data_IF_711801463284
#
_entry.id   IF_711801463284
#
_cell.length_a   1.000
_cell.length_b   1.000
_cell.length_c   1.000
_cell.angle_alpha   90.00
_cell.angle_beta   90.00
_cell.angle_gamma   90.00
#
_symmetry.space_group_name_H-M   'P 1'
#
loop_
_entity.id
_entity.type
_entity.pdbx_description
1 polymer ?
#
# COMPACT_ATOMS: atom_id res chain seq x y z
N UNK A 1 0.62 19.17 -28.70
CA UNK A 1 0.48 18.61 -27.21
C UNK A 1 0.68 17.57 -26.79
N UNK A 2 0.00 16.65 -27.78
CA UNK A 2 0.58 15.08 -28.00
C UNK A 2 1.94 14.35 -28.36
N UNK A 3 2.72 15.09 -28.91
CA UNK A 3 3.83 14.97 -29.31
C UNK A 3 4.97 15.42 -28.19
N UNK A 4 4.47 16.99 -27.48
CA UNK A 4 5.21 17.39 -26.42
C UNK A 4 5.16 16.54 -25.09
N UNK A 5 3.69 15.78 -24.69
CA UNK A 5 3.73 14.99 -23.83
C UNK A 5 4.62 13.89 -24.08
N UNK A 6 4.69 13.38 -24.95
CA UNK A 6 5.36 12.07 -25.46
C UNK A 6 6.79 12.11 -25.76
N UNK A 7 7.05 13.36 -25.78
CA UNK A 7 8.91 13.77 -25.73
C UNK A 7 9.31 13.65 -24.44
N UNK A 8 8.45 14.27 -23.49
CA UNK A 8 8.37 14.80 -21.78
C UNK A 8 7.22 14.50 -21.18
N UNK A 9 7.14 13.08 -20.94
CA UNK A 9 6.18 12.70 -20.29
C UNK A 9 6.36 13.02 -18.80
N UNK A 10 4.97 13.50 -17.89
CA UNK A 10 4.96 13.71 -16.59
C UNK A 10 5.65 12.91 -16.14
N UNK A 11 6.38 12.87 -14.60
CA UNK A 11 6.68 12.10 -13.80
C UNK A 11 5.24 11.60 -13.05
N UNK A 12 5.33 10.19 -13.13
CA UNK A 12 4.22 9.65 -12.66
C UNK A 12 4.17 9.48 -10.60
N UNK A 13 5.77 9.64 -10.81
CA UNK A 13 6.55 9.35 -9.19
C UNK A 13 5.95 10.55 -7.88
N UNK A 14 5.72 11.52 -8.64
CA UNK A 14 5.23 13.01 -7.97
C UNK A 14 3.75 13.07 -7.96
N UNK A 15 3.25 12.09 -8.00
CA UNK A 15 1.76 11.57 -7.42
C UNK A 15 1.47 11.80 -5.68
N UNK A 16 2.89 11.91 -5.06
CA UNK A 16 2.81 12.08 -3.91
C UNK A 16 2.51 13.14 -3.25
N UNK A 17 1.54 13.66 -2.25
CA UNK A 17 1.01 15.08 -1.98
C UNK A 17 1.94 15.70 -1.33
N UNK A 18 3.76 15.35 -1.26
CA UNK A 18 4.91 15.86 -0.15
C UNK A 18 5.39 16.61 -1.21
N UNK A 19 5.56 16.37 -2.32
CA UNK A 19 6.54 16.92 -3.40
C UNK A 19 5.75 18.18 -4.34
N UNK A 20 6.45 19.05 -2.98
CA UNK A 20 6.08 20.84 -3.49
C UNK A 20 6.56 20.73 -4.88
N UNK A 21 5.36 21.72 -5.31
CA UNK A 21 5.67 21.73 -6.62
C UNK A 21 6.86 22.51 -7.01
N UNK A 22 7.82 22.51 -8.34
CA UNK A 22 9.02 22.98 -7.99
C UNK A 22 8.88 24.27 -7.71
N UNK A 23 9.98 25.18 -7.25
CA UNK A 23 10.33 26.53 -6.79
C UNK A 23 9.50 27.95 -7.84
N UNK A 24 9.52 27.31 -9.09
CA UNK A 24 8.54 28.29 -10.14
C UNK A 24 7.32 27.91 -10.06
N UNK A 25 6.69 27.32 -9.32
CA UNK A 25 5.13 27.18 -9.50
C UNK A 25 4.65 27.89 -8.32
N UNK A 26 5.00 28.14 -7.53
CA UNK A 26 4.27 29.22 -6.69
C UNK A 26 4.43 30.94 -6.77
N UNK A 27 3.30 31.19 -7.30
CA UNK A 27 3.75 32.80 -7.43
C UNK A 27 3.03 33.56 -6.30
N UNK A 28 3.55 34.05 -5.30
CA UNK A 28 2.70 35.28 -4.76
C UNK A 28 2.64 36.83 -5.62
N UNK A 29 1.38 37.28 -5.52
CA UNK A 29 0.52 38.06 -6.57
C UNK A 29 1.23 39.04 -5.87
N UNK A 30 1.57 39.28 -4.57
CA UNK A 30 2.13 40.72 -3.21
C UNK A 30 3.42 41.10 -3.41
N UNK A 31 4.06 40.17 -3.78
CA UNK A 31 5.71 39.88 -4.10
C UNK A 31 6.05 40.65 -4.98
N UNK A 32 5.27 39.86 -5.85
CA UNK A 32 6.00 40.29 -7.82
C UNK A 32 6.07 38.67 -8.41
N UNK A 33 5.95 38.84 -9.53
CA UNK A 33 5.76 37.33 -10.51
C UNK A 33 7.09 36.33 -10.10
N UNK A 34 8.64 37.03 -9.65
CA UNK A 34 9.26 36.42 -9.14
C UNK A 34 9.67 35.97 -8.21
N UNK A 35 9.24 36.75 -7.29
CA UNK A 35 9.51 36.72 -5.69
C UNK A 35 9.81 34.80 -5.15
N UNK A 36 8.61 34.46 -5.16
CA UNK A 36 9.00 32.85 -5.08
C UNK A 36 10.30 32.18 -5.69
N UNK A 37 9.96 32.89 -7.03
CA UNK A 37 11.62 32.01 -8.15
C UNK A 37 12.81 32.16 -7.28
N UNK A 38 12.56 33.77 -6.99
CA UNK A 38 14.18 34.01 -6.77
C UNK A 38 14.50 33.17 -5.20
N UNK A 39 13.47 33.57 -3.96
CA UNK A 39 13.75 33.03 -3.05
C UNK A 39 13.92 31.68 -3.34
N UNK A 40 13.56 31.26 -3.60
CA UNK A 40 13.80 29.64 -3.72
C UNK A 40 14.98 28.98 -4.14
N UNK A 41 15.42 29.82 -5.20
CA UNK A 41 16.62 29.54 -6.30
C UNK A 41 18.32 29.42 -5.60
N UNK A 42 19.17 28.36 -5.65
CA UNK A 42 20.30 28.29 -5.29
C UNK A 42 21.59 28.50 -6.28
N UNK A 43 20.42 28.43 -7.40
CA UNK A 43 21.33 28.80 -8.73
C UNK A 43 21.34 30.07 -9.56
N UNK A 44 22.69 29.71 -10.57
CA UNK A 44 22.22 31.21 -11.26
C UNK A 44 22.82 30.54 -12.47
N UNK A 45 22.33 31.32 -13.98
CA UNK A 45 23.36 31.48 -14.87
C UNK A 45 23.76 32.51 -15.39
N UNK A 46 25.07 32.41 -16.45
CA UNK A 46 26.25 33.60 -16.29
C UNK A 46 26.54 32.96 -18.14
N UNK A 47 25.88 33.94 -19.23
CA UNK A 47 25.87 33.90 -20.16
C UNK A 47 27.42 33.81 -20.85
N UNK A 48 27.12 33.66 -22.20
CA UNK A 48 29.04 33.96 -23.01
C UNK A 48 29.27 34.72 -23.11
N UNK A 49 27.90 36.49 -22.67
CA UNK A 49 28.22 37.52 -22.60
C UNK A 49 28.75 38.11 -21.30
N UNK A 50 29.07 37.08 -20.54
CA UNK A 50 29.37 37.78 -18.69
C UNK A 50 28.16 38.07 -18.42
N UNK A 51 26.83 37.78 -18.94
CA UNK A 51 25.78 38.40 -18.03
C UNK A 51 25.13 37.55 -16.83
N UNK A 52 24.85 37.90 -15.71
CA UNK A 52 24.21 36.97 -14.63
C UNK A 52 22.93 37.13 -14.45
N UNK A 53 22.16 36.09 -14.37
CA UNK A 53 21.10 35.98 -14.30
C UNK A 53 20.03 34.76 -13.29
N UNK A 54 18.85 35.10 -12.59
CA UNK A 54 18.52 33.78 -11.65
C UNK A 54 17.81 32.36 -12.66
N UNK A 55 18.06 32.62 -14.47
CA UNK A 55 17.60 31.97 -14.77
C UNK A 55 17.66 32.08 -16.37
N UNK A 56 17.95 30.64 -16.86
CA UNK A 56 19.05 30.74 -18.24
C UNK A 56 17.58 31.12 -19.42
N UNK A 57 16.43 31.63 -19.32
CA UNK A 57 15.84 31.68 -20.12
C UNK A 57 15.49 33.19 -20.04
N UNK A 58 16.08 33.89 -19.11
CA UNK A 58 15.78 35.25 -18.92
C UNK A 58 16.65 36.00 -19.83
N UNK A 59 15.84 36.67 -21.24
CA UNK A 59 16.68 37.35 -22.11
C UNK A 59 15.89 39.09 -21.78
N UNK A 60 15.41 39.44 -21.12
CA UNK A 60 15.40 40.95 -20.88
C UNK A 60 16.36 41.87 -20.78
N UNK A 61 17.14 42.16 -21.28
CA UNK A 61 18.33 43.32 -20.33
C UNK A 61 17.64 43.82 -19.39
N UNK A 62 16.53 44.22 -18.82
CA UNK A 62 16.57 44.94 -17.52
C UNK A 62 16.74 44.06 -16.46
N UNK A 63 16.44 42.36 -16.26
CA UNK A 63 16.63 41.45 -15.32
C UNK A 63 17.95 40.79 -15.45
N UNK A 64 19.33 41.48 -15.82
CA UNK A 64 20.04 41.02 -16.62
C UNK A 64 21.11 41.93 -15.88
N UNK A 65 22.23 40.75 -14.55
CA UNK A 65 23.31 42.04 -14.63
C UNK A 65 24.90 41.86 -15.53
N UNK A 66 25.50 42.61 -16.06
CA UNK A 66 26.40 42.41 -16.43
C UNK A 66 27.78 42.76 -15.85
N UNK A 67 28.45 41.57 -15.49
CA UNK A 67 29.69 40.88 -14.79
C UNK A 67 30.87 41.75 -14.98
N UNK A 68 30.78 41.72 -16.48
CA UNK A 68 31.96 43.29 -16.54
C UNK A 68 32.04 44.42 -16.03
N UNK A 69 30.87 44.76 -15.79
CA UNK A 69 30.81 46.35 -15.16
C UNK A 69 30.79 46.25 -13.44
N UNK A 70 30.23 45.35 -12.55
CA UNK A 70 30.85 45.34 -10.90
C UNK A 70 30.87 43.72 -10.58
N UNK A 71 30.48 43.69 -10.14
CA UNK A 71 30.84 42.22 -8.98
C UNK A 71 29.97 41.28 -8.83
N UNK A 72 30.29 39.85 -8.81
CA UNK A 72 29.39 38.66 -9.11
C UNK A 72 28.75 38.88 -7.28
N UNK A 73 29.14 39.03 -6.19
CA UNK A 73 28.65 39.62 -5.06
C UNK A 73 27.32 40.18 -5.65
N UNK A 74 27.74 41.54 -5.60
CA UNK A 74 26.33 42.50 -6.04
C UNK A 74 25.78 42.40 -7.18
N UNK A 75 26.21 41.67 -7.57
CA UNK A 75 24.93 40.80 -8.94
C UNK A 75 24.13 39.96 -8.27
N UNK A 76 24.84 39.00 -7.22
CA UNK A 76 23.97 37.89 -6.59
C UNK A 76 23.15 37.90 -5.50
N UNK A 77 23.79 39.08 -4.11
CA UNK A 77 23.35 38.89 -2.92
C UNK A 77 22.31 40.78 -3.55
N UNK A 78 22.54 41.44 -4.40
CA UNK A 78 21.85 42.94 -4.06
C UNK A 78 21.04 42.60 -5.56
N UNK A 79 21.40 42.19 -6.90
CA UNK A 79 20.69 42.53 -7.84
C UNK A 79 19.86 41.83 -8.27
N UNK A 80 19.71 40.38 -7.80
CA UNK A 80 18.76 39.53 -8.18
C UNK A 80 17.58 39.67 -7.02
N UNK A 81 18.06 39.60 -6.22
CA UNK A 81 16.70 39.92 -4.44
C UNK A 81 16.32 40.87 -5.01
N UNK A 82 16.82 42.32 -5.13
CA UNK A 82 15.85 43.41 -5.67
C UNK A 82 15.21 43.23 -6.96
N UNK A 83 15.15 42.46 -8.12
CA UNK A 83 14.27 42.09 -9.37
C UNK A 83 12.91 41.30 -8.75
N UNK A 84 12.61 40.20 -7.02
CA UNK A 84 11.59 39.53 -6.83
C UNK A 84 10.59 40.59 -6.43
N UNK A 85 10.13 42.09 -6.44
CA UNK A 85 8.91 43.12 -6.77
C UNK A 85 8.79 43.86 -8.06
N UNK A 86 9.77 43.81 -9.22
CA UNK A 86 10.21 44.07 -10.17
C UNK A 86 9.16 44.09 -11.76
N UNK A 87 8.17 42.85 -11.33
CA UNK A 87 7.79 42.46 -12.45
C UNK A 87 6.49 41.94 -11.65
N UNK A 88 5.28 42.70 -11.84
CA UNK A 88 3.80 42.67 -11.33
C UNK A 88 2.80 41.89 -12.25
N UNK A 89 2.08 41.04 -11.87
CA UNK A 89 0.95 40.51 -11.99
C UNK A 89 0.16 41.61 -12.84
N UNK A 90 -0.04 41.48 -14.03
CA UNK A 90 -1.12 42.44 -14.77
C UNK A 90 -2.23 41.42 -14.77
N UNK A 91 -3.87 42.13 -15.37
CA UNK A 91 -4.77 42.14 -15.64
C UNK A 91 -5.04 40.69 -16.71
N UNK A 92 -3.66 40.25 -17.32
CA UNK A 92 -4.01 39.54 -18.13
C UNK A 92 -3.86 37.89 -17.27
N UNK A 93 -2.47 38.28 -16.30
CA UNK A 93 -2.40 36.89 -15.61
C UNK A 93 -3.71 36.73 -14.67
N UNK A 94 -4.29 37.59 -13.99
CA UNK A 94 -5.15 37.18 -12.89
C UNK A 94 -6.48 36.92 -13.84
N UNK A 95 -7.09 37.19 -14.45
CA UNK A 95 -7.92 36.90 -15.01
C UNK A 95 -8.11 35.26 -16.38
N UNK A 96 -6.62 35.21 -16.09
CA UNK A 96 -6.19 33.15 -17.16
C UNK A 96 -5.20 32.71 -15.96
N UNK A 97 -3.66 32.69 -16.17
CA UNK A 97 -3.17 32.07 -15.27
C UNK A 97 -3.22 32.04 -13.92
N UNK A 98 -3.19 33.09 -13.03
CA UNK A 98 -3.30 33.25 -11.61
C UNK A 98 -4.47 32.56 -11.07
N UNK A 99 -5.56 32.64 -11.96
CA UNK A 99 -7.06 31.87 -11.50
C UNK A 99 -6.97 30.44 -11.95
N UNK A 100 -6.14 29.39 -12.74
CA UNK A 100 -6.33 28.51 -13.56
C UNK A 100 -6.17 27.24 -12.49
N UNK A 101 -7.03 26.69 -12.11
CA UNK A 101 -6.78 25.34 -11.65
C UNK A 101 -5.92 24.44 -11.98
N UNK A 102 -5.40 24.25 -13.79
CA UNK A 102 -4.27 23.21 -14.53
C UNK A 102 -3.10 24.30 -13.83
N UNK A 103 -2.95 24.78 -12.86
CA UNK A 103 -1.39 25.39 -12.74
C UNK A 103 -0.49 24.31 -12.26
N UNK A 104 -0.70 23.42 -11.83
CA UNK A 104 0.42 22.03 -11.26
C UNK A 104 0.96 21.34 -12.37
N UNK A 105 -0.16 21.29 -13.28
CA UNK A 105 0.24 20.57 -14.90
C UNK A 105 0.56 21.79 -16.25
N UNK A 106 0.71 23.02 -15.55
CA UNK A 106 1.34 24.01 -16.65
C UNK A 106 2.79 24.68 -16.53
N UNK A 107 3.14 24.28 -17.65
CA UNK A 107 4.87 24.76 -17.44
C UNK A 107 4.68 26.47 -17.64
N UNK A 108 3.53 27.46 -17.84
CA UNK A 108 3.91 28.64 -17.55
C UNK A 108 4.73 29.01 -17.05
N UNK A 109 5.54 29.91 -17.05
CA UNK A 109 5.93 30.96 -15.96
C UNK A 109 6.14 32.68 -16.70
N UNK A 110 6.23 33.47 -15.83
CA UNK A 110 6.65 34.99 -16.64
C UNK A 110 7.53 35.03 -17.65
N UNK A 111 8.69 34.46 -17.03
CA UNK A 111 10.03 34.43 -18.31
C UNK A 111 9.55 33.73 -19.73
N UNK A 112 8.54 32.82 -19.73
CA UNK A 112 8.13 31.81 -20.86
C UNK A 112 7.31 32.86 -21.61
N UNK A 113 6.05 33.42 -20.46
CA UNK A 113 5.17 34.66 -21.47
C UNK A 113 5.55 35.63 -22.04
N UNK A 114 6.60 36.34 -21.38
CA UNK A 114 8.17 37.32 -21.47
C UNK A 114 8.98 36.82 -23.17
N UNK A 115 8.94 35.36 -23.12
CA UNK A 115 9.49 34.96 -24.83
C UNK A 115 9.01 35.08 -25.58
N UNK A 116 7.42 34.32 -25.71
CA UNK A 116 6.88 34.12 -26.61
C UNK A 116 6.14 35.75 -27.00
N UNK A 117 5.83 36.52 -26.19
CA UNK A 117 4.78 37.61 -26.38
C UNK A 117 5.58 39.10 -26.17
N UNK A 118 6.55 39.30 -25.45
CA UNK A 118 7.23 40.49 -24.68
C UNK A 118 6.22 40.99 -23.29
N UNK A 119 5.20 40.50 -23.02
CA UNK A 119 4.49 40.41 -21.81
C UNK A 119 4.70 39.18 -20.74
N UNK A 120 5.44 39.72 -19.01
CA UNK A 120 5.29 38.48 -18.52
C UNK A 120 4.05 37.92 -17.88
N UNK A 121 2.92 38.87 -18.10
CA UNK A 121 1.09 38.15 -17.78
C UNK A 121 0.67 37.85 -18.74
N UNK A 122 1.01 37.49 -20.56
CA UNK A 122 0.09 36.71 -21.15
C UNK A 122 -0.03 35.41 -21.06
N UNK A 123 -1.21 35.05 -21.45
CA UNK A 123 -1.70 33.26 -21.60
C UNK A 123 -1.10 33.08 -22.70
N UNK A 124 -0.55 31.84 -22.54
CA UNK A 124 0.35 31.55 -24.05
C UNK A 124 -0.91 30.22 -24.03
N UNK A 125 -1.52 30.27 -25.61
CA UNK A 125 -2.73 29.47 -26.13
C UNK A 125 -2.23 27.99 -25.90
N UNK A 126 -0.96 27.54 -26.32
CA UNK A 126 -0.08 26.54 -26.54
C UNK A 126 -0.36 25.93 -25.02
N UNK A 127 0.61 26.22 -24.54
CA UNK A 127 1.24 26.05 -23.02
C UNK A 127 -0.62 25.54 -22.56
N UNK A 128 -1.64 26.27 -22.60
CA UNK A 128 -2.58 25.65 -22.10
C UNK A 128 -3.33 24.08 -22.50
N UNK A 129 -3.08 23.88 -24.00
CA UNK A 129 -3.28 22.79 -24.75
C UNK A 129 -2.21 21.78 -24.62
N UNK A 130 -1.39 22.05 -24.03
CA UNK A 130 -0.32 21.05 -23.43
C UNK A 130 -0.63 20.33 -21.97
N UNK A 131 -1.34 21.71 -21.06
CA UNK A 131 -1.56 21.56 -19.48
C UNK A 131 -2.88 20.50 -19.80
N UNK A 132 -3.74 20.35 -20.94
CA UNK A 132 -4.69 19.74 -20.63
C UNK A 132 -4.54 18.75 -21.58
N UNK A 133 -3.30 18.50 -21.91
CA UNK A 133 -2.66 16.64 -22.51
C UNK A 133 -2.64 16.33 -21.36
N UNK A 134 -1.07 16.91 -21.05
CA UNK A 134 -0.89 16.54 -19.23
C UNK A 134 -1.56 15.98 -18.55
N UNK A 135 -3.00 16.90 -18.06
CA UNK A 135 -4.23 16.47 -17.48
C UNK A 135 -4.64 15.14 -17.85
N UNK A 136 -5.07 15.12 -19.11
CA UNK A 136 -5.39 13.48 -19.59
C UNK A 136 -4.43 12.08 -19.85
N UNK A 137 -3.23 12.72 -20.39
CA UNK A 137 -2.42 11.69 -20.21
C UNK A 137 -2.17 10.99 -18.60
N UNK A 138 -2.22 11.96 -17.41
CA UNK A 138 -2.17 11.33 -15.89
C UNK A 138 -2.94 10.70 -16.03
N UNK A 139 -4.88 11.24 -16.11
CA UNK A 139 -5.18 10.56 -15.63
C UNK A 139 -5.26 9.51 -16.87
N UNK A 140 -5.85 8.87 -17.62
CA UNK A 140 -5.08 7.88 -18.85
C UNK A 140 -4.35 6.91 -18.01
N UNK A 141 -3.21 7.22 -17.42
CA UNK A 141 -2.11 6.15 -17.24
C UNK A 141 -2.82 6.04 -15.26
N UNK A 142 -3.18 6.64 -14.87
CA UNK A 142 -3.50 6.77 -13.11
C UNK A 142 -4.61 4.94 -13.73
N UNK A 143 -6.07 5.51 -14.72
CA UNK A 143 -6.47 4.35 -15.25
C UNK A 143 -6.12 3.28 -15.34
N UNK A 144 -4.68 3.19 -16.33
CA UNK A 144 -4.58 2.16 -16.89
C UNK A 144 -3.57 1.28 -16.23
N UNK A 145 -2.48 2.21 -15.18
CA UNK A 145 -1.24 1.31 -14.22
C UNK A 145 -1.32 1.42 -12.65
N UNK A 146 -2.76 1.89 -12.57
CA UNK A 146 -3.39 1.80 -10.74
C UNK A 146 -3.87 1.11 -10.66
N UNK A 147 -4.31 0.32 -9.90
CA UNK A 147 -5.53 -0.73 -8.89
C UNK A 147 -5.31 -0.83 -7.46
N UNK A 148 -6.68 -0.79 -6.74
CA UNK A 148 -6.64 -0.55 -5.27
C UNK A 148 -6.85 -2.07 -4.47
N UNK A 149 -6.69 -2.43 -3.83
CA UNK A 149 -6.88 -3.12 -3.50
C UNK A 149 -7.24 -3.24 -1.41
N UNK A 150 -8.03 -3.82 -0.66
CA UNK A 150 -8.55 -3.41 0.90
C UNK A 150 -8.33 -5.08 1.63
N UNK A 151 -7.45 -5.13 2.30
CA UNK A 151 -7.28 -5.64 3.15
C UNK A 151 -7.21 -5.34 5.19
N UNK A 152 -7.93 -5.67 6.49
CA UNK A 152 -8.00 -4.99 7.41
C UNK A 152 -8.42 -3.55 7.74
N UNK A 153 -8.99 -3.15 6.68
CA UNK A 153 -8.98 -1.81 6.75
C UNK A 153 -8.03 -1.07 6.15
N UNK A 154 -7.03 -1.58 5.46
CA UNK A 154 -5.75 -1.21 4.88
C UNK A 154 -6.25 -0.77 3.26
N UNK A 155 -5.74 0.21 2.19
CA UNK A 155 -6.02 0.03 1.12
C UNK A 155 -4.74 0.17 0.10
N UNK A 156 -4.55 -0.65 -0.30
CA UNK A 156 -2.98 -0.88 -0.90
C UNK A 156 -2.97 -0.31 -2.28
N UNK A 157 -2.27 0.18 -2.93
CA UNK A 157 -2.28 1.30 -4.00
C UNK A 157 -1.28 0.30 -4.84
N UNK A 158 -1.51 -0.53 -5.86
CA UNK A 158 -0.69 -1.08 -6.99
C UNK A 158 -0.32 -0.02 -8.15
N UNK A 159 0.89 0.40 -8.02
CA UNK A 159 1.13 1.08 -9.64
C UNK A 159 2.40 -0.09 -10.26
N UNK A 160 2.58 0.22 -11.49
CA UNK A 160 3.06 -0.50 -12.35
C UNK A 160 3.66 -0.26 -13.59
N UNK A 161 4.66 0.03 -14.30
CA UNK A 161 4.97 0.54 -15.23
C UNK A 161 4.70 0.08 -16.38
N UNK A 162 4.26 -1.11 -16.33
CA UNK A 162 3.25 -2.05 -17.63
C UNK A 162 1.85 -1.65 -17.12
N UNK A 163 1.23 -1.35 -18.31
CA UNK A 163 -0.40 -1.35 -18.33
C UNK A 163 -1.03 -2.44 -17.42
N UNK A 164 -1.36 -2.47 -16.29
CA UNK A 164 -2.46 -3.84 -15.34
C UNK A 164 -3.38 -3.76 -15.99
N UNK A 165 -4.18 -3.44 -17.43
CA UNK A 165 -5.57 -3.40 -18.19
C UNK A 165 -4.80 -4.82 -18.75
N UNK A 166 -3.20 -5.58 -19.42
CA UNK A 166 -3.00 -6.00 -20.50
C UNK A 166 -2.65 -7.54 -19.42
N UNK A 167 -2.77 -7.52 -18.32
CA UNK A 167 -2.49 -8.53 -17.35
C UNK A 167 -3.62 -8.81 -16.36
N UNK A 168 -3.98 -10.40 -16.20
CA UNK A 168 -5.24 -11.11 -16.08
C UNK A 168 -4.37 -11.22 -14.12
N UNK A 169 -5.35 -10.86 -13.39
CA UNK A 169 -5.18 -10.90 -11.62
C UNK A 169 -5.90 -12.01 -11.41
N UNK A 170 -5.14 -12.35 -10.11
CA UNK A 170 -5.98 -14.03 -9.77
C UNK A 170 -6.92 -13.46 -8.81
N UNK A 171 -7.89 -14.37 -9.49
CA UNK A 171 -9.44 -13.78 -9.08
C UNK A 171 -9.79 -13.56 -7.32
N UNK A 172 -8.56 -14.61 -6.54
CA UNK A 172 -8.17 -14.19 -5.03
C UNK A 172 -8.46 -12.88 -4.79
N UNK A 173 -7.17 -12.28 -5.73
CA UNK A 173 -6.47 -11.01 -4.92
C UNK A 173 -7.75 -10.19 -5.74
N UNK A 174 -8.55 -10.24 -6.88
CA UNK A 174 -9.52 -9.76 -6.89
C UNK A 174 -10.99 -9.62 -6.47
N UNK A 175 -10.95 -10.37 -5.52
CA UNK A 175 -12.41 -10.41 -4.32
C UNK A 175 -12.06 -9.06 -3.49
N UNK A 176 -10.47 -8.81 -2.94
CA UNK A 176 -9.97 -7.88 -2.35
C UNK A 176 -10.12 -6.48 -3.23
N UNK A 177 -10.20 -6.25 -4.61
CA UNK A 177 -10.07 -4.98 -5.03
C UNK A 177 -11.40 -3.46 -4.86
N UNK A 178 -10.36 -2.51 -5.13
CA UNK A 178 -11.62 -1.35 -4.59
C UNK A 178 -11.27 -0.25 -5.78
N UNK A 179 -12.39 0.74 -5.42
CA UNK A 179 -12.33 1.34 -6.57
C UNK A 179 -11.61 2.63 -6.80
N UNK A 180 -10.48 3.05 -5.00
CA UNK A 180 -10.20 4.07 -4.93
C UNK A 180 -9.40 4.03 -3.18
N UNK A 181 -8.46 5.35 -3.08
CA UNK A 181 -8.16 5.00 -1.97
C UNK A 181 -8.93 4.81 -0.62
N UNK A 182 -8.52 4.86 0.33
CA UNK A 182 -9.42 4.29 1.98
C UNK A 182 -8.85 5.54 2.57
N UNK A 183 -9.00 5.22 4.05
CA UNK A 183 -8.49 6.04 5.37
C UNK A 183 -6.89 5.71 5.64
N UNK A 184 -6.86 4.85 5.11
CA UNK A 184 -5.20 4.48 5.71
C UNK A 184 -4.62 3.80 4.33
N UNK A 185 -3.70 4.17 3.85
CA UNK A 185 -2.95 3.94 2.01
C UNK A 185 -1.59 3.49 2.72
N UNK A 186 -1.45 2.18 1.49
CA UNK A 186 -0.03 2.15 1.75
C UNK A 186 0.60 1.63 -0.20
N UNK A 187 1.29 2.41 -0.88
CA UNK A 187 1.65 2.20 -2.21
C UNK A 187 3.18 1.51 -2.28
N UNK A 188 2.56 0.56 -3.39
CA UNK A 188 3.50 -0.06 -3.99
C UNK A 188 3.82 0.14 -5.59
N UNK A 189 4.93 0.55 -5.54
CA UNK A 189 5.02 0.40 -7.72
C UNK A 189 6.27 -0.30 -7.48
N UNK A 190 5.51 -0.70 -9.14
CA UNK A 190 6.50 -1.94 -9.71
C UNK A 190 7.26 -1.15 -11.04
N UNK A 191 8.55 -1.78 -11.02
CA UNK A 191 8.92 -1.62 -11.96
C UNK A 191 9.58 -2.49 -12.38
N UNK A 192 10.12 -2.50 -14.00
CA UNK A 192 10.19 -3.79 -14.77
C UNK A 192 11.68 -3.57 -15.32
N UNK A 193 12.02 -2.53 -14.85
CA UNK A 193 13.58 -2.30 -15.41
C UNK A 193 14.34 -1.95 -13.93
N UNK A 194 16.29 -2.64 -13.71
CA UNK A 194 16.51 -2.41 -12.81
C UNK A 194 17.38 -1.30 -12.76
N UNK A 195 17.52 -0.58 -11.45
CA UNK A 195 18.55 0.41 -11.07
C UNK A 195 19.50 -0.31 -11.24
N UNK A 196 21.18 0.77 -11.54
CA UNK A 196 22.32 0.35 -11.40
C UNK A 196 22.75 0.08 -9.96
N UNK A 197 22.70 -0.70 -9.77
CA UNK A 197 23.14 -1.60 -8.49
C UNK A 197 24.75 -1.71 -8.19
N UNK A 198 25.75 -1.63 -9.36
CA UNK A 198 26.87 -2.15 -9.06
C UNK A 198 27.55 -1.46 -8.14
N UNK A 199 27.15 -0.26 -7.67
CA UNK A 199 27.82 0.39 -6.46
C UNK A 199 26.92 1.01 -5.17
N UNK A 200 25.78 0.02 -5.11
CA UNK A 200 24.63 0.34 -3.76
C UNK A 200 25.73 -0.19 -3.01
N UNK A 201 25.61 0.80 -2.09
CA UNK A 201 25.26 -0.26 -0.65
C UNK A 201 24.27 -0.07 0.26
N UNK A 202 23.72 -1.56 0.29
CA UNK A 202 22.70 -1.80 0.63
C UNK A 202 21.95 -2.08 2.10
N UNK A 203 23.42 -1.23 3.05
CA UNK A 203 23.05 -1.48 4.44
C UNK A 203 23.71 -2.67 5.05
N UNK A 204 23.69 -2.70 6.37
CA UNK A 204 23.83 -3.89 7.19
C UNK A 204 22.64 -4.89 6.76
N UNK A 205 23.29 -6.05 6.78
CA UNK A 205 22.23 -7.45 6.78
C UNK A 205 22.07 -7.62 8.31
N UNK A 206 20.21 -7.98 8.13
CA UNK A 206 19.61 -8.16 9.37
C UNK A 206 18.93 -10.00 9.45
N UNK A 207 19.09 -10.02 8.34
CA UNK A 207 18.37 -11.70 7.94
C UNK A 207 18.86 -11.96 7.20
N UNK A 208 19.53 -13.16 7.26
CA UNK A 208 20.16 -14.12 6.01
C UNK A 208 19.65 -15.88 5.69
N UNK A 209 18.34 -15.70 4.91
CA UNK A 209 18.19 -17.41 4.97
C UNK A 209 17.58 -17.29 4.31
N UNK A 210 17.75 -18.48 2.97
CA UNK A 210 17.22 -18.52 2.07
C UNK A 210 15.70 -18.90 2.00
N UNK A 211 14.54 -18.30 0.97
CA UNK A 211 15.30 -17.69 -0.21
C UNK A 211 15.55 -16.37 0.21
N UNK A 212 15.86 -15.45 1.59
CA UNK A 212 16.20 -14.31 1.53
C UNK A 212 17.31 -13.45 1.96
N UNK A 213 17.41 -12.80 2.14
CA UNK A 213 18.17 -11.69 2.49
C UNK A 213 17.67 -10.11 2.50
N UNK A 214 18.03 -10.13 3.74
CA UNK A 214 17.08 -8.64 4.42
C UNK A 214 18.74 -7.47 4.80
N UNK A 215 17.91 -6.44 4.43
CA UNK A 215 19.37 -5.39 4.82
C UNK A 215 18.60 -4.30 5.29
N UNK A 216 19.21 -3.51 5.96
CA UNK A 216 18.40 -2.22 6.76
C UNK A 216 19.42 -0.96 6.11
N UNK A 217 19.03 0.03 5.72
CA UNK A 217 19.49 1.50 5.07
C UNK A 217 18.88 2.71 5.66
N UNK A 218 19.08 3.47 6.11
CA UNK A 218 18.41 4.83 6.79
C UNK A 218 16.85 4.69 6.58
N UNK A 219 16.50 4.03 7.65
CA UNK A 219 14.63 3.88 7.43
C UNK A 219 14.12 3.24 6.48
N UNK A 220 14.75 2.39 5.69
CA UNK A 220 14.24 1.38 4.59
C UNK A 220 15.28 0.02 4.44
N UNK A 221 13.58 -1.33 4.05
CA UNK A 221 13.87 -2.44 3.87
C UNK A 221 14.38 -3.00 3.23
N UNK A 222 15.24 -3.27 2.55
CA UNK A 222 15.91 -3.95 1.79
C UNK A 222 16.00 -5.61 1.51
N UNK A 223 15.06 -6.46 0.49
CA UNK A 223 14.95 -7.44 0.22
C UNK A 223 15.71 -7.88 -1.08
N UNK A 224 16.19 -8.74 -0.92
CA UNK A 224 17.07 -9.92 -2.08
C UNK A 224 17.18 -11.19 -1.95
N UNK A 225 16.95 -12.19 -2.98
CA UNK A 225 16.76 -13.11 -3.21
C UNK A 225 18.20 -13.83 -3.05
N UNK A 226 17.92 -15.33 -2.10
CA UNK A 226 19.16 -16.15 -2.01
C UNK A 226 18.67 -17.38 -2.32
N UNK A 227 19.65 -18.02 -2.89
CA UNK A 227 19.50 -19.68 -3.51
C UNK A 227 20.00 -20.21 -1.97
N UNK A 228 19.33 -21.65 -1.58
CA UNK A 228 19.98 -22.49 -0.22
C UNK A 228 21.09 -22.26 0.10
N UNK A 229 22.25 -23.04 -1.15
CA UNK A 229 23.71 -22.50 -1.04
C UNK A 229 24.31 -21.67 -1.95
N UNK A 230 23.47 -20.32 -1.80
CA UNK A 230 24.38 -19.53 -2.96
C UNK A 230 24.85 -18.47 -1.69
N UNK A 231 26.51 -17.94 -1.84
CA UNK A 231 26.91 -17.83 -1.12
C UNK A 231 26.72 -15.67 -1.40
N UNK A 232 26.27 -15.23 -2.74
CA UNK A 232 25.94 -13.85 -2.97
C UNK A 232 24.24 -13.73 -3.65
N UNK A 233 23.07 -13.01 -2.79
CA UNK A 233 22.35 -12.12 -3.08
C UNK A 233 22.38 -12.10 -5.12
N UNK A 234 20.90 -13.11 -5.19
CA UNK A 234 20.64 -12.55 -6.46
C UNK A 234 20.82 -11.07 -6.68
N UNK A 235 20.63 -10.78 -7.51
CA UNK A 235 20.98 -9.14 -8.33
C UNK A 235 19.92 -8.86 -9.24
N UNK A 236 18.71 -9.46 -9.76
CA UNK A 236 18.25 -9.06 -11.23
C UNK A 236 16.76 -8.92 -10.28
N UNK A 237 16.11 -9.32 -9.10
CA UNK A 237 14.92 -8.66 -8.22
C UNK A 237 15.63 -7.90 -7.32
N UNK A 238 14.65 -6.63 -6.60
CA UNK A 238 14.98 -6.25 -5.42
C UNK A 238 13.55 -5.69 -5.09
N UNK A 239 13.25 -5.90 -3.78
CA UNK A 239 12.25 -5.01 -3.27
C UNK A 239 12.45 -3.84 -1.78
N UNK A 240 12.33 -2.49 -1.98
CA UNK A 240 12.90 -1.13 -1.02
C UNK A 240 11.47 -1.03 -0.68
N UNK A 241 11.56 -1.16 0.80
CA UNK A 241 10.26 -1.31 1.79
C UNK A 241 10.65 0.56 2.79
N UNK A 242 10.09 1.23 2.91
CA UNK A 242 9.69 2.29 4.06
C UNK A 242 9.51 1.95 5.04
N UNK A 243 10.21 2.40 6.58
CA UNK A 243 10.38 1.43 7.53
C UNK A 243 9.28 1.17 8.49
N UNK A 244 8.47 0.93 7.62
CA UNK A 244 6.92 1.21 8.30
C UNK A 244 5.77 0.09 7.32
N UNK A 245 6.72 0.06 5.88
CA UNK A 245 5.59 -0.61 5.07
C UNK A 245 4.44 0.17 3.78
N UNK A 246 4.88 1.49 4.21
CA UNK A 246 3.77 2.13 3.78
C UNK A 246 3.98 2.26 2.55
N UNK A 247 5.56 2.57 1.86
CA UNK A 247 6.15 2.85 0.61
C UNK A 247 6.48 1.61 0.26
N UNK A 248 6.55 1.42 -0.98
CA UNK A 248 7.46 0.19 -1.50
C UNK A 248 7.74 0.21 -3.48
N UNK A 249 8.87 0.19 -3.20
CA UNK A 249 9.50 0.11 -5.19
C UNK A 249 9.90 -0.95 -5.01
N UNK A 250 9.34 -1.74 -5.76
CA UNK A 250 9.48 -3.57 -6.90
C UNK A 250 9.81 -3.54 -7.90
N UNK A 251 11.09 -3.52 -8.10
CA UNK A 251 12.22 -4.19 -9.13
C UNK A 251 12.09 -5.34 -10.06
N UNK A 252 11.45 -5.61 -10.98
CA UNK A 252 11.67 -7.02 -11.40
C UNK A 252 11.98 -7.04 -12.36
N UNK A 253 11.87 -8.35 -12.89
CA UNK A 253 13.13 -8.63 -14.55
C UNK A 253 11.97 -8.34 -15.54
N UNK A 254 12.72 -8.36 -16.94
CA UNK A 254 12.14 -8.65 -18.44
C UNK A 254 11.24 -10.26 -18.04
N UNK A 255 11.82 -11.20 -17.36
CA UNK A 255 11.05 -12.59 -17.53
C UNK A 255 10.01 -11.95 -16.93
N UNK A 256 9.99 -11.37 -15.61
CA UNK A 256 8.86 -11.72 -14.50
C UNK A 256 7.63 -10.76 -15.55
N UNK A 257 7.98 -9.96 -16.09
CA UNK A 257 6.92 -9.05 -16.94
C UNK A 257 6.38 -10.23 -18.24
N UNK A 258 7.06 -10.95 -18.87
CA UNK A 258 6.81 -11.75 -19.42
C UNK A 258 5.79 -13.02 -18.66
N UNK A 259 6.02 -13.44 -17.46
CA UNK A 259 5.75 -14.24 -16.78
C UNK A 259 4.19 -13.66 -16.60
N UNK A 260 4.39 -12.67 -16.04
CA UNK A 260 3.10 -11.91 -15.77
C UNK A 260 1.72 -11.93 -16.89
N UNK A 261 2.07 -11.88 -18.31
CA UNK A 261 1.23 -11.91 -19.34
C UNK A 261 0.76 -12.95 -19.48
N UNK A 262 1.80 -14.16 -19.10
CA UNK A 262 0.60 -15.41 -19.26
C UNK A 262 0.73 -16.58 -18.39
N UNK A 263 1.00 -16.29 -17.23
CA UNK A 263 0.41 -17.09 -16.12
C UNK A 263 -0.61 -16.05 -15.11
N UNK A 264 0.02 -14.48 -15.29
CA UNK A 264 -1.25 -13.57 -14.23
C UNK A 264 -0.14 -12.86 -12.99
N UNK A 265 -0.83 -12.06 -12.88
CA UNK A 265 -0.89 -11.50 -11.30
C UNK A 265 -0.99 -12.13 -10.23
N UNK A 266 -0.12 -12.76 -9.09
CA UNK A 266 -0.70 -13.59 -8.07
C UNK A 266 -0.85 -13.38 -7.00
N UNK A 267 0.49 -12.43 -6.43
CA UNK A 267 1.01 -11.99 -5.57
C UNK A 267 0.77 -10.14 -5.44
N UNK A 268 0.71 -9.34 -4.64
CA UNK A 268 0.20 -7.55 -4.61
C UNK A 268 2.08 -7.35 -4.81
N UNK A 269 3.06 -7.70 -4.25
CA UNK A 269 4.34 -7.52 -4.65
C UNK A 269 5.57 -8.19 -5.22
N UNK A 270 4.74 -9.84 -5.89
CA UNK A 270 6.03 -10.45 -6.31
C UNK A 270 6.79 -11.31 -5.34
N UNK A 271 6.69 -11.00 -4.20
CA UNK A 271 7.66 -11.80 -3.65
C UNK A 271 6.79 -13.17 -3.55
N UNK A 272 7.47 -14.60 -2.86
CA UNK A 272 6.89 -15.31 -2.64
C UNK A 272 5.64 -15.45 -1.79
N UNK A 273 5.25 -15.29 -0.91
CA UNK A 273 4.05 -14.49 -0.15
C UNK A 273 4.44 -13.11 0.50
N UNK A 274 2.92 -12.35 0.15
CA UNK A 274 2.61 -11.54 0.63
C UNK A 274 2.67 -11.25 2.33
N UNK A 275 2.77 -11.86 2.93
CA UNK A 275 3.11 -12.65 4.37
C UNK A 275 4.33 -11.85 4.39
N UNK A 276 5.31 -11.76 3.92
CA UNK A 276 6.54 -10.83 4.51
C UNK A 276 6.58 -9.78 4.97
N UNK A 277 5.73 -8.75 3.64
CA UNK A 277 5.35 -7.08 4.14
C UNK A 277 4.20 -6.56 4.82
N UNK A 278 3.20 -7.67 4.80
CA UNK A 278 1.69 -7.25 5.08
C UNK A 278 1.90 -7.83 6.83
N UNK A 279 2.69 -9.07 7.47
CA UNK A 279 2.58 -9.33 8.81
C UNK A 279 3.24 -8.02 9.72
N UNK A 280 4.11 -7.62 9.20
CA UNK A 280 4.62 -6.25 9.84
C UNK A 280 4.16 -4.88 9.98
N UNK A 281 3.17 -4.69 8.16
CA UNK A 281 2.34 -3.80 8.25
C UNK A 281 1.38 -3.66 9.61
N UNK A 282 0.72 -4.52 9.45
CA UNK A 282 -0.93 -5.45 10.24
C UNK A 282 -0.31 -5.42 11.42
N UNK A 283 0.90 -5.31 12.75
CA UNK A 283 1.59 -5.43 13.85
C UNK A 283 1.34 -3.63 13.90
N UNK A 284 1.70 -2.75 13.24
CA UNK A 284 1.24 -1.34 13.35
C UNK A 284 0.20 -1.12 13.60
N UNK A 285 -0.81 -1.86 12.76
CA UNK A 285 -1.95 -1.76 13.03
C UNK A 285 -3.27 -2.48 13.89
N UNK A 286 -2.27 -2.98 15.15
CA UNK A 286 -3.05 -3.34 15.92
C UNK A 286 -4.10 -4.80 15.45
N UNK A 287 -3.34 -5.55 14.26
CA UNK A 287 -3.12 -6.67 13.95
C UNK A 287 -2.48 -7.62 13.98
N UNK A 288 -2.78 -9.23 13.58
CA UNK A 288 -1.73 -9.81 13.74
C UNK A 288 -2.11 -11.28 12.16
N UNK A 289 -1.47 -11.87 11.45
CA UNK A 289 -1.99 -12.85 10.48
C UNK A 289 -1.71 -14.13 11.68
N UNK A 290 -2.57 -15.03 11.46
CA UNK A 290 -2.39 -16.32 11.74
C UNK A 290 -2.72 -17.21 10.86
N UNK A 291 -2.02 -18.32 10.88
CA UNK A 291 -1.90 -19.72 10.16
C UNK A 291 -3.57 -20.45 10.40
N UNK A 292 -4.68 -20.21 9.80
CA UNK A 292 -5.72 -20.65 10.71
C UNK A 292 -6.94 -20.37 8.84
N UNK A 293 -7.81 -21.47 9.56
CA UNK A 293 -8.85 -21.05 8.58
C UNK A 293 -10.05 -20.08 9.27
N UNK A 294 -10.87 -19.31 8.19
CA UNK A 294 -12.29 -18.69 9.18
C UNK A 294 -13.74 -18.58 8.13
N UNK A 295 -14.54 -18.48 8.85
CA UNK A 295 -15.73 -18.12 8.32
C UNK A 295 -16.78 -17.47 9.32
N UNK A 296 -17.85 -16.93 8.14
CA UNK A 296 -19.13 -15.89 8.91
C UNK A 296 -19.80 -17.32 9.00
N UNK A 297 -20.81 -17.05 10.00
CA UNK A 297 -22.12 -17.35 9.93
C UNK A 297 -22.35 -16.82 10.85
N UNK A 298 -23.88 -16.41 10.12
CA UNK A 298 -24.96 -15.25 10.36
C UNK A 298 -24.14 -13.74 10.34
N UNK A 299 -23.25 -13.30 10.10
CA UNK A 299 -22.18 -12.45 10.30
C UNK A 299 -20.99 -12.59 11.16
N UNK A 300 -20.98 -12.95 11.68
CA UNK A 300 -20.62 -13.70 12.60
C UNK A 300 -19.16 -14.62 12.80
N UNK A 301 -17.96 -14.12 13.16
CA UNK A 301 -16.78 -14.90 12.65
C UNK A 301 -16.36 -15.23 13.42
N UNK A 302 -15.49 -16.93 12.77
CA UNK A 302 -14.63 -17.98 13.87
C UNK A 302 -14.01 -18.09 12.86
N UNK A 303 -12.39 -18.44 14.10
CA UNK A 303 -11.62 -18.68 13.56
C UNK A 303 -11.19 -20.45 14.13
N UNK A 304 -10.64 -20.98 13.19
CA UNK A 304 -10.05 -22.58 13.37
C UNK A 304 -8.45 -22.53 13.44
N UNK A 305 -7.92 -22.41 14.41
CA UNK A 305 -6.19 -23.28 14.12
C UNK A 305 -5.83 -24.21 14.46
N UNK A 306 -4.79 -24.66 13.88
CA UNK A 306 -4.59 -26.17 13.96
C UNK A 306 -3.21 -26.47 13.31
N UNK A 307 -2.25 -27.16 13.58
CA UNK A 307 -0.89 -27.66 12.88
C UNK A 307 -1.68 -28.03 11.78
N UNK A 308 -0.42 -27.64 11.05
CA UNK A 308 -0.84 -28.44 9.07
C UNK A 308 -1.40 -29.97 9.19
N UNK A 309 -2.18 -30.48 8.68
CA UNK A 309 -3.05 -31.82 8.46
C UNK A 309 -3.89 -31.67 10.11
N UNK A 310 -4.10 -30.59 10.51
CA UNK A 310 -5.63 -30.23 12.25
C UNK A 310 -6.68 -31.05 11.50
N UNK A 311 -6.77 -30.44 10.22
CA UNK A 311 -8.52 -30.83 9.48
C UNK A 311 -9.12 -29.36 9.19
N UNK A 312 -8.23 -28.37 9.13
CA UNK A 312 -8.68 -26.81 8.69
C UNK A 312 -9.41 -26.73 7.86
N UNK A 313 -9.46 -26.86 6.24
CA UNK A 313 -9.67 -27.26 5.55
C UNK A 313 -10.89 -28.08 5.19
N UNK A 314 -10.67 -29.33 5.90
CA UNK A 314 -11.75 -30.35 6.18
C UNK A 314 -13.08 -29.52 7.32
N UNK A 315 -13.29 -28.83 7.94
CA UNK A 315 -13.52 -28.58 8.86
C UNK A 315 -14.51 -27.32 8.16
N UNK A 316 -13.57 -26.74 7.05
CA UNK A 316 -14.89 -25.62 6.23
C UNK A 316 -15.91 -26.56 5.07
N UNK A 317 -14.67 -27.15 4.66
CA UNK A 317 -15.61 -27.98 4.01
C UNK A 317 -17.37 -28.75 4.20
N UNK A 318 -16.66 -29.21 5.54
CA UNK A 318 -17.47 -29.74 6.11
C UNK A 318 -19.10 -28.83 6.38
N UNK A 319 -18.59 -27.80 7.24
CA UNK A 319 -19.46 -26.86 7.79
C UNK A 319 -20.54 -26.62 6.12
N UNK A 320 -19.61 -25.85 4.66
CA UNK A 320 -19.97 -25.74 3.99
C UNK A 320 -20.88 -26.32 3.27
N UNK A 321 -20.47 -28.20 3.33
CA UNK A 321 -21.49 -28.72 3.06
C UNK A 321 -23.11 -28.73 4.05
N UNK A 322 -22.88 -28.66 5.21
CA UNK A 322 -23.94 -28.40 6.11
C UNK A 322 -24.85 -27.18 5.78
N UNK A 323 -24.52 -26.12 5.67
CA UNK A 323 -25.16 -25.23 4.76
C UNK A 323 -25.55 -25.19 3.49
N UNK A 324 -25.74 -26.00 2.31
CA UNK A 324 -25.52 -25.81 0.97
C UNK A 324 -26.57 -26.86 0.81
N UNK A 325 -26.57 -28.09 1.61
CA UNK A 325 -27.13 -29.19 1.49
C UNK A 325 -28.26 -29.06 2.70
N UNK A 326 -29.71 -28.98 2.34
CA UNK A 326 -30.63 -29.28 3.46
C UNK A 326 -30.33 -30.61 4.15
N UNK A 327 -29.14 -30.76 4.82
CA UNK A 327 -29.08 -31.70 5.75
C UNK A 327 -30.13 -31.58 6.69
N UNK A 328 -30.86 -32.79 7.02
CA UNK A 328 -32.10 -32.41 8.23
C UNK A 328 -31.01 -32.62 9.35
N UNK A 329 -30.71 -31.60 9.80
CA UNK A 329 -29.68 -31.98 10.99
C UNK A 329 -31.30 -31.90 12.10
N UNK A 330 -31.29 -33.25 12.50
CA UNK A 330 -31.91 -34.05 13.33
C UNK A 330 -33.14 -33.18 14.85
N UNK A 331 -34.58 -33.47 13.97
CA UNK A 331 -35.84 -33.23 15.02
C UNK A 331 -35.20 -33.00 16.39
N UNK A 332 -35.04 -31.73 16.50
CA UNK A 332 -35.82 -31.13 18.06
C UNK A 332 -36.25 -30.03 17.78
N UNK A 333 -37.49 -29.93 18.29
CA UNK A 333 -38.50 -28.62 18.31
C UNK A 333 -37.95 -26.78 17.78
N UNK A 334 -37.05 -26.53 17.25
CA UNK A 334 -36.64 -25.25 16.67
C UNK A 334 -36.88 -25.08 15.43
N UNK A 335 -37.23 -24.38 14.59
CA UNK A 335 -37.39 -23.94 13.63
C UNK A 335 -36.40 -24.01 12.96
N UNK A 336 -35.92 -24.64 11.51
CA UNK A 336 -35.30 -24.68 10.29
C UNK A 336 -34.43 -22.99 10.45
N UNK A 337 -33.68 -22.56 10.88
CA UNK A 337 -32.91 -21.26 10.63
C UNK A 337 -31.72 -21.61 9.59
N UNK A 338 -32.11 -21.60 8.49
CA UNK A 338 -30.88 -21.16 7.43
C UNK A 338 -29.40 -20.37 7.95
N UNK A 339 -28.75 -21.05 8.00
CA UNK A 339 -27.03 -20.28 7.99
C UNK A 339 -27.00 -20.01 7.15
N UNK A 340 -26.46 -18.75 7.25
CA UNK A 340 -25.95 -17.63 6.33
C UNK A 340 -24.61 -18.13 6.38
N UNK A 341 -23.73 -18.94 5.66
CA UNK A 341 -22.27 -19.36 5.54
C UNK A 341 -21.00 -18.44 4.40
N UNK A 342 -20.21 -17.51 4.83
CA UNK A 342 -19.54 -17.82 4.75
C UNK A 342 -17.69 -17.68 4.51
N UNK A 343 -16.58 -18.32 3.79
CA UNK A 343 -15.85 -18.85 3.65
C UNK A 343 -14.78 -17.49 3.69
N UNK A 344 -14.38 -17.17 4.88
CA UNK A 344 -13.04 -16.01 5.13
C UNK A 344 -11.61 -16.53 3.96
N UNK A 345 -11.18 -16.93 4.60
CA UNK A 345 -9.84 -17.75 4.07
C UNK A 345 -9.58 -19.21 4.54
N UNK A 346 -8.89 -20.36 3.96
CA UNK A 346 -8.63 -21.53 4.95
C UNK A 346 -7.71 -21.72 5.17
N UNK A 347 -6.69 -20.58 4.84
CA UNK A 347 -5.09 -20.56 5.43
C UNK A 347 -4.15 -19.34 6.15
N UNK A 348 -4.78 -18.02 5.69
CA UNK A 348 -4.32 -16.96 6.14
C UNK A 348 -5.42 -16.63 6.60
N UNK A 349 -5.45 -15.53 7.82
CA UNK A 349 -6.71 -14.99 8.60
C UNK A 349 -6.06 -13.75 9.47
N UNK A 350 -6.51 -12.82 9.27
CA UNK A 350 -6.33 -11.69 10.10
C UNK A 350 -7.24 -11.28 11.19
N UNK A 351 -7.10 -11.26 12.41
CA UNK A 351 -7.26 -10.57 13.94
C UNK A 351 -6.95 -9.31 14.00
N UNK A 352 -7.80 -8.51 13.76
CA UNK A 352 -7.57 -6.98 14.09
C UNK A 352 -8.32 -6.69 15.51
N UNK A 353 -7.92 -5.84 16.18
CA UNK A 353 -8.81 -5.26 17.40
C UNK A 353 -8.57 -3.47 16.65
N UNK A 354 -9.80 -2.79 16.48
CA UNK A 354 -10.42 -2.03 15.68
C UNK A 354 -11.26 -1.31 16.97
N UNK A 355 -11.76 0.12 17.36
CA UNK A 355 -12.36 0.73 17.92
C UNK A 355 -13.28 -0.58 19.26
N UNK A 356 -12.29 -0.99 20.08
CA UNK A 356 -12.44 -1.79 20.83
C UNK A 356 -13.21 -3.32 20.49
N UNK A 357 -13.43 -3.64 19.30
CA UNK A 357 -14.29 -4.47 18.88
C UNK A 357 -13.02 -5.54 17.83
N UNK A 358 -13.10 -6.73 18.28
CA UNK A 358 -12.22 -7.87 17.66
C UNK A 358 -12.96 -8.31 16.07
N UNK A 359 -12.16 -8.39 15.04
CA UNK A 359 -12.53 -8.72 14.08
C UNK A 359 -11.82 -9.60 13.21
N UNK A 360 -12.11 -10.53 12.62
CA UNK A 360 -11.38 -11.71 11.27
C UNK A 360 -12.11 -11.40 10.42
N UNK A 361 -10.57 -11.11 9.37
CA UNK A 361 -11.04 -11.54 8.53
C UNK A 361 -10.12 -12.32 7.25
N UNK A 362 -10.30 -12.58 6.12
CA UNK A 362 -9.91 -13.42 4.99
C UNK A 362 -8.75 -12.74 4.39
N UNK A 363 -7.52 -13.67 3.91
CA UNK A 363 -7.24 -12.88 2.49
C UNK A 363 -6.66 -13.30 1.63
N UNK A 364 -5.96 -12.70 0.45
CA UNK A 364 -5.79 -13.53 -0.76
C UNK A 364 -5.00 -14.84 -0.61
N UNK A 365 -4.70 -15.04 0.33
CA UNK A 365 -3.30 -16.41 0.46
C UNK A 365 -4.35 -17.68 0.75
N UNK A 366 -4.47 -18.00 0.30
CA UNK A 366 -5.83 -19.87 -0.01
C UNK A 366 -4.79 -20.49 0.16
N UNK A 367 -5.30 -22.16 0.89
CA UNK A 367 -4.82 -23.66 0.85
C UNK A 367 -5.56 -24.25 -0.52
N UNK A 368 -6.14 -24.88 0.42
CA UNK A 368 -7.01 -26.30 -0.60
C UNK A 368 -8.36 -26.11 -1.31
N UNK A 369 -8.67 -25.16 -0.49
CA UNK A 369 -10.02 -23.78 -0.92
C UNK A 369 -10.31 -22.78 -1.72
N UNK A 370 -10.37 -22.70 -2.98
CA UNK A 370 -9.79 -21.44 -3.79
C UNK A 370 -10.70 -20.22 -3.43
N UNK A 371 -11.73 -20.22 -2.27
CA UNK A 371 -13.00 -19.12 -1.61
C UNK A 371 -12.38 -18.44 -0.76
N UNK A 372 -12.01 -17.41 -1.46
CA UNK A 372 -11.92 -16.16 -0.40
C UNK A 372 -12.78 -15.31 0.00
N UNK A 373 -12.77 -14.23 1.11
CA UNK A 373 -13.77 -13.13 1.10
C UNK A 373 -12.74 -12.21 1.52
N UNK A 374 -12.75 -10.55 1.25
CA UNK A 374 -12.77 -9.52 1.65
C UNK A 374 -13.98 -9.03 3.26
N UNK A 375 -14.81 -9.60 3.02
CA UNK A 375 -15.46 -9.14 4.27
C UNK A 375 -14.53 -9.57 5.49
N UNK A 376 -14.65 -8.58 6.49
CA UNK A 376 -14.64 -8.63 8.14
C UNK A 376 -15.79 -9.04 8.28
N UNK A 377 -15.90 -9.89 9.84
CA UNK A 377 -16.78 -10.58 10.58
C UNK A 377 -16.09 -10.35 12.23
N UNK A 378 -17.06 -10.05 13.27
CA UNK A 378 -16.66 -9.47 14.32
C UNK A 378 -16.70 -11.07 14.73
N UNK A 379 -15.13 -10.82 15.63
CA UNK A 379 -14.71 -11.79 15.84
C UNK A 379 -15.45 -12.94 17.51
N UNK A 380 -16.36 -14.14 17.17
CA UNK A 380 -16.78 -14.80 18.01
C UNK A 380 -15.60 -16.06 18.76
N UNK A 381 -14.97 -16.21 18.24
CA UNK A 381 -14.09 -17.23 19.21
C UNK A 381 -12.92 -17.76 18.50
N UNK A 382 -11.80 -18.30 18.78
CA UNK A 382 -10.39 -18.84 18.25
C UNK A 382 -11.05 -20.22 18.77
N UNK A 383 -10.99 -21.41 18.01
CA UNK A 383 -11.15 -22.83 17.67
C UNK A 383 -9.98 -23.56 17.53
N UNK A 384 -9.48 -24.37 18.65
CA UNK A 384 -8.27 -25.18 18.40
C UNK A 384 -8.45 -26.47 17.73
N UNK A 385 -8.29 -27.05 16.74
CA UNK A 385 -9.06 -28.61 16.48
C UNK A 385 -8.20 -29.05 17.20
N UNK A 386 -8.48 -30.27 17.37
CA UNK A 386 -8.43 -31.58 17.69
C UNK A 386 -9.41 -32.62 17.37
N UNK A 387 -9.03 -34.06 16.14
CA UNK A 387 -9.83 -34.79 15.90
C UNK A 387 -10.26 -36.11 17.08
N UNK A 388 -11.32 -36.06 17.00
CA UNK A 388 -11.60 -36.82 18.41
C UNK A 388 -13.50 -37.26 17.74
N UNK A 389 -13.58 -38.81 18.42
CA UNK A 389 -14.94 -39.39 17.94
C UNK A 389 -16.42 -38.42 18.60
N UNK A 390 -15.85 -37.48 19.51
CA UNK A 390 -16.38 -36.47 20.02
C UNK A 390 -16.94 -35.62 19.15
N UNK A 391 -18.40 -34.60 18.98
CA UNK A 391 -18.11 -33.40 18.48
C UNK A 391 -18.71 -31.96 19.76
N UNK A 392 -17.89 -31.40 20.08
CA UNK A 392 -18.18 -30.72 21.14
C UNK A 392 -16.82 -29.61 21.28
N UNK A 393 -17.23 -28.04 22.05
CA UNK A 393 -16.97 -27.03 22.54
C UNK A 393 -15.91 -26.97 23.25
N UNK A 394 -14.96 -27.68 24.25
CA UNK A 394 -14.13 -27.14 25.15
C UNK A 394 -13.52 -25.52 26.10
N UNK A 395 -14.00 -25.06 26.83
CA UNK A 395 -13.67 -23.80 27.06
C UNK A 395 -12.06 -24.02 27.24
N UNK A 396 -11.23 -22.95 27.31
CA UNK A 396 -9.86 -23.16 27.59
C UNK A 396 -9.65 -21.68 28.43
N UNK A 397 -9.47 -22.37 29.75
CA UNK A 397 -9.60 -20.76 30.60
C UNK A 397 -7.97 -20.56 30.88
N UNK A 398 -7.25 -21.60 30.75
CA UNK A 398 -5.51 -21.50 31.18
C UNK A 398 -5.37 -20.88 29.84
N UNK A 399 -4.90 -19.40 30.29
CA UNK A 399 -4.06 -18.38 29.62
C UNK A 399 -3.26 -18.85 28.34
N UNK A 400 -2.21 -19.55 29.67
CA UNK A 400 -0.41 -20.04 29.17
C UNK A 400 -0.90 -21.01 28.07
N UNK A 401 -1.79 -21.87 27.89
CA UNK A 401 -2.70 -22.63 26.81
C UNK A 401 -2.76 -22.03 26.14
N UNK A 402 -3.63 -21.07 25.85
CA UNK A 402 -4.22 -20.21 24.41
C UNK A 402 -2.98 -19.55 23.93
N UNK A 403 -2.09 -19.05 24.92
CA UNK A 403 -0.74 -17.71 24.69
C UNK A 403 0.10 -19.48 23.39
N UNK A 404 0.15 -20.71 23.94
CA UNK A 404 1.26 -21.48 23.27
C UNK A 404 0.32 -21.68 21.92
N UNK A 405 -0.50 -22.03 22.16
CA UNK A 405 -1.34 -22.78 20.70
C UNK A 405 -1.85 -21.44 19.60
N UNK A 406 -1.37 -20.02 20.04
CA UNK A 406 -1.71 -19.00 19.12
C UNK A 406 -0.08 -18.52 18.44
N UNK A 407 0.74 -18.33 19.78
CA UNK A 407 2.34 -19.01 19.14
C UNK A 407 2.51 -19.42 17.79
N UNK A 408 1.77 -20.67 17.94
CA UNK A 408 2.08 -22.00 16.99
C UNK A 408 1.63 -21.78 15.49
N UNK A 409 0.33 -20.52 15.67
CA UNK A 409 -0.13 -20.47 14.53
C UNK A 409 0.23 -19.22 13.75
N UNK A 410 0.60 -18.62 15.02
CA UNK A 410 1.17 -17.23 14.06
C UNK A 410 1.99 -16.87 13.14
N UNK A 411 1.90 -16.25 11.72
CA UNK A 411 2.67 -15.57 11.08
C UNK A 411 3.26 -15.14 11.75
N UNK A 412 4.70 -15.27 11.37
CA UNK A 412 6.24 -14.60 12.12
C UNK A 412 6.82 -13.47 11.04
N UNK A 413 6.98 -12.15 11.79
CA UNK A 413 8.06 -11.85 10.46
C UNK A 413 9.18 -11.71 10.87
N UNK A 414 10.24 -11.97 9.43
CA UNK A 414 11.62 -11.78 9.58
C UNK A 414 12.06 -10.17 9.74
N UNK A 415 13.09 -10.22 10.76
CA UNK A 415 13.97 -9.57 11.09
C UNK A 415 14.31 -8.94 12.00
N UNK A 416 13.22 -8.57 12.98
CA UNK A 416 13.93 -7.83 14.11
C UNK A 416 12.99 -7.78 15.57
N UNK A 417 13.26 -7.45 16.64
CA UNK A 417 12.64 -7.80 17.94
C UNK A 417 11.95 -7.00 18.42
N UNK A 418 11.58 -5.51 17.48
CA UNK A 418 10.52 -4.60 17.84
C UNK A 418 9.47 -4.80 17.07
N UNK A 419 9.56 -5.70 15.70
CA UNK A 419 8.40 -6.23 15.50
C UNK A 419 7.61 -7.64 16.52
N UNK A 420 8.53 -8.27 16.67
CA UNK A 420 7.99 -9.32 17.83
C UNK A 420 7.06 -9.05 18.80
N UNK A 421 8.08 -7.87 19.10
CA UNK A 421 7.10 -7.08 20.41
C UNK A 421 5.66 -7.04 20.07
N UNK A 422 4.79 -6.23 18.97
CA UNK A 422 4.29 -5.47 18.11
C UNK A 422 3.27 -6.73 18.23
N UNK A 423 3.39 -7.52 17.74
CA UNK A 423 2.66 -8.67 17.41
C UNK A 423 2.44 -9.53 18.80
N UNK A 424 3.58 -9.50 19.68
CA UNK A 424 3.02 -10.39 21.40
C UNK A 424 2.12 -9.11 21.99
N UNK A 425 2.44 -7.69 21.89
CA UNK A 425 1.23 -6.84 22.47
C UNK A 425 0.03 -7.03 21.69
N UNK A 426 -0.60 -7.35 20.85
CA UNK A 426 -1.75 -8.02 20.36
C UNK A 426 -2.09 -9.19 20.61
N UNK A 427 -1.48 -10.47 20.72
CA UNK A 427 -1.55 -12.13 21.32
C UNK A 427 -2.01 -11.68 22.67
N UNK A 428 -1.24 -10.83 23.69
CA UNK A 428 -1.62 -10.81 24.98
C UNK A 428 -3.28 -10.23 24.85
N UNK A 429 -3.98 -8.77 24.16
CA UNK A 429 -4.67 -8.82 24.10
C UNK A 429 -6.03 -9.86 23.49
N UNK A 430 -5.88 -10.46 22.63
CA UNK A 430 -5.97 -11.65 22.42
C UNK A 430 -6.49 -12.65 23.21
N UNK A 431 -5.54 -12.91 23.85
CA UNK A 431 -5.20 -13.52 25.28
C UNK A 431 -6.66 -13.54 26.19
N UNK A 432 -6.35 -12.24 26.46
CA UNK A 432 -7.62 -11.57 27.28
C UNK A 432 -8.70 -11.33 27.13
N UNK A 433 -8.70 -11.06 25.86
CA UNK A 433 -10.31 -10.66 25.81
C UNK A 433 -11.02 -11.57 24.68
N UNK A 434 -10.62 -12.39 23.88
CA UNK A 434 -11.23 -13.48 23.02
C UNK A 434 -11.30 -14.57 23.51
N UNK A 435 -12.81 -15.62 23.47
CA UNK A 435 -13.48 -16.65 23.69
C UNK A 435 -12.57 -17.85 23.15
N UNK A 436 -11.49 -18.70 23.56
CA UNK A 436 -10.98 -19.52 23.33
C UNK A 436 -11.35 -21.39 23.71
N UNK A 437 -11.30 -21.89 22.57
CA UNK A 437 -12.11 -23.50 22.95
C UNK A 437 -10.93 -24.55 22.42
N UNK A 438 -10.82 -25.46 22.95
CA UNK A 438 -10.52 -26.67 22.21
C UNK A 438 -12.18 -26.84 21.61
N UNK A 439 -11.85 -27.73 20.14
CA UNK A 439 -13.01 -28.07 19.22
C UNK A 439 -12.55 -29.75 18.74
N UNK A 440 -13.11 -30.54 19.91
CA UNK A 440 -13.00 -31.51 19.24
C UNK A 440 -14.50 -31.87 18.38
N UNK A 441 -13.67 -32.57 17.40
CA UNK A 441 -14.37 -33.05 16.16
C UNK A 441 -14.25 -34.42 15.37
N UNK A 442 -15.11 -34.88 14.60
CA UNK A 442 -15.38 -36.38 14.14
C UNK A 442 -15.68 -35.61 12.22
N UNK A 443 -15.47 -36.13 11.77
CA UNK A 443 -16.19 -36.03 9.65
C UNK A 443 -17.97 -36.05 9.81
N UNK A 444 -18.27 -36.99 10.98
CA UNK A 444 -20.23 -36.44 10.76
C UNK A 444 -20.67 -35.70 10.62
N UNK A 445 -20.15 -33.84 10.84
CA UNK A 445 -20.70 -32.92 10.78
C UNK A 445 -21.47 -32.46 11.99
N UNK A 446 -21.42 -33.31 13.02
CA UNK A 446 -22.36 -32.54 14.05
C UNK A 446 -21.72 -31.50 14.94
N UNK A 447 -20.47 -31.12 14.69
CA UNK A 447 -19.58 -29.90 15.44
C UNK A 447 -20.60 -29.29 14.53
N UNK A 448 -21.15 -28.92 13.40
CA UNK A 448 -21.91 -27.60 12.96
C UNK A 448 -22.88 -26.83 13.70
N UNK A 449 -23.88 -27.76 14.43
CA UNK A 449 -24.63 -27.44 15.23
C UNK A 449 -24.39 -26.29 16.51
N UNK A 450 -22.75 -27.30 17.11
CA UNK A 450 -22.13 -26.86 18.26
C UNK A 450 -21.82 -25.37 17.85
N UNK A 451 -20.97 -24.80 16.95
CA UNK A 451 -20.73 -24.19 16.21
C UNK A 451 -21.97 -23.01 16.38
N UNK A 452 -23.41 -23.20 15.72
CA UNK A 452 -24.69 -22.94 15.63
C UNK A 452 -24.96 -21.52 17.07
N UNK A 453 -25.20 -23.24 17.96
CA UNK A 453 -25.08 -22.40 19.43
C UNK A 453 -24.01 -21.59 19.95
N UNK A 454 -22.75 -22.38 19.77
CA UNK A 454 -21.85 -20.54 19.96
C UNK A 454 -22.26 -19.47 19.33
N UNK A 455 -22.97 -18.98 18.28
CA UNK A 455 -22.85 -17.62 17.66
C UNK A 455 -24.17 -17.01 17.72
N UNK A 456 -25.58 -18.09 18.63
CA UNK A 456 -26.86 -17.74 19.06
C UNK A 456 -26.35 -17.43 20.64
N UNK A 457 -25.39 -17.60 21.26
CA UNK A 457 -25.21 -17.79 22.17
C UNK A 457 -25.05 -15.94 23.05
N UNK A 458 -24.98 -15.46 23.80
CA UNK A 458 -24.62 -14.24 24.70
C UNK A 458 -23.04 -14.01 24.51
N UNK A 459 -22.38 -13.68 24.04
CA UNK A 459 -20.85 -13.02 23.68
C UNK A 459 -20.69 -12.20 25.45
N UNK A 460 -19.63 -12.67 26.20
CA UNK A 460 -19.50 -11.52 27.24
C UNK A 460 -18.85 -10.49 26.90
N UNK A 461 -19.79 -9.40 27.08
CA UNK A 461 -20.05 -8.46 27.20
C UNK A 461 -18.42 -7.79 27.65
N UNK A 462 -18.05 -6.60 26.76
CA UNK A 462 -16.53 -5.77 27.01
C UNK A 462 -16.57 -5.84 28.65
N UNK A 463 -15.94 -5.93 29.15
CA UNK A 463 -16.12 -5.58 30.58
C UNK A 463 -14.80 -4.54 30.42
N UNK A 464 -15.22 -3.61 29.79
CA UNK A 464 -14.60 -2.30 29.57
C UNK A 464 -13.98 -1.70 31.21
N UNK A 465 -13.08 -2.04 31.72
CA UNK A 465 -12.55 -1.51 33.00
C UNK A 465 -12.49 0.05 32.73
N UNK A 466 -13.54 0.79 33.15
CA UNK A 466 -12.90 2.29 33.38
C UNK A 466 -11.87 2.48 34.40
#
# INVERSE_FOLDING_TARGET
PREVVALDAPDMAECDPEDSPGPCHTIDESEGLFAGCIEARRDFHIDPYGTLSFCSFIKDPALRYDLRKGSFTEGWEVFIPGLAGKVNAGPGYRKNCGACDKRADCRWCPVYAYLESGNYSAKIPYLCAVADEERTFRDEWKRKHRRYFRVAGITICIESDTELGSVRFNPALLAFAVPGPGKDNVVFRHHFEMPDTTKEDFGPEVYRKAPWVISRKEGSWVYREIGPNAKTPETDRLWIFSEDYSRGSIYLTDEDKKTLRTEGWHSLTHLTTDQIWLAPLLADRGAVMMHSSAISINGQGLLFAGHSGAGKSTTVTMIKNAGTGGTKILRSRQKERSMDIRILCDDRNIVQHTNGRWTVQGTWNHGDVPEVSADPAPLRGILFLQQDTRNRLVPITDKKEVWKRLLAVLVRPMGTATWWQKELDVLEKIVNNVPCYLMQFDTSGRIVSELGELIAGEFPADKGRS
#
